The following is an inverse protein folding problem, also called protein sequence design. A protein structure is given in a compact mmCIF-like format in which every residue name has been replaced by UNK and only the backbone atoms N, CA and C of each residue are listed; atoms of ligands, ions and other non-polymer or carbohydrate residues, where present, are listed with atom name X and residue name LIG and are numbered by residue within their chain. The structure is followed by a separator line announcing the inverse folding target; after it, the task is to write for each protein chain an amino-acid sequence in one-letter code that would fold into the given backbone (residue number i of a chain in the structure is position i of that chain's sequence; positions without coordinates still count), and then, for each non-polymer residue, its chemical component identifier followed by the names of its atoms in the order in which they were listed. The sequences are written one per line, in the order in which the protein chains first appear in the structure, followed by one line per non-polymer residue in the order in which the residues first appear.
data_IF_715898640130
#
_entry.id   IF_715898640130
#
_cell.length_a   1.000
_cell.length_b   1.000
_cell.length_c   1.000
_cell.angle_alpha   90.00
_cell.angle_beta   90.00
_cell.angle_gamma   90.00
#
_symmetry.space_group_name_H-M   'P 1'
#
loop_
_entity.id
_entity.type
_entity.pdbx_description
1 polymer ?
#
# COMPACT_ATOMS: atom_id res chain seq x y z
N UNK A 1 -6.34 22.80 0.70
CA UNK A 1 -6.17 21.60 -0.14
C UNK A 1 -6.73 21.68 -1.76
N UNK A 2 -6.50 20.89 -2.37
CA UNK A 2 -7.17 20.84 -3.89
C UNK A 2 -7.83 19.36 -3.32
N UNK A 3 -8.91 19.02 -3.64
CA UNK A 3 -9.53 17.84 -3.47
C UNK A 3 -8.95 17.10 -4.89
N UNK A 4 -9.34 15.82 -5.17
CA UNK A 4 -8.67 14.95 -5.92
C UNK A 4 -9.72 14.96 -7.32
N UNK A 5 -10.66 15.37 -7.44
CA UNK A 5 -11.73 15.99 -8.24
C UNK A 5 -10.95 17.45 -8.99
N UNK A 6 -10.57 18.42 -8.23
CA UNK A 6 -9.49 19.81 -8.64
C UNK A 6 -8.43 19.30 -9.49
N UNK A 7 -7.86 18.15 -9.80
CA UNK A 7 -6.59 18.07 -10.51
C UNK A 7 -6.34 17.96 -11.41
N UNK A 8 -5.92 18.84 -11.99
CA UNK A 8 -5.69 19.59 -13.45
C UNK A 8 -4.90 17.84 -13.95
N UNK A 9 -4.36 17.49 -15.30
CA UNK A 9 -3.99 16.51 -16.34
C UNK A 9 -2.39 16.70 -15.78
N UNK A 10 -1.54 17.56 -15.70
CA UNK A 10 0.01 17.56 -15.26
C UNK A 10 -0.17 17.17 -13.59
N UNK A 11 -1.04 17.42 -12.77
CA UNK A 11 -0.94 17.45 -11.27
C UNK A 11 -1.58 15.65 -11.27
N UNK A 12 -2.28 14.71 -12.27
CA UNK A 12 -2.60 13.84 -12.39
C UNK A 12 -1.43 13.18 -12.72
N UNK A 13 -0.42 13.48 -13.71
CA UNK A 13 0.58 12.77 -14.26
C UNK A 13 1.51 12.79 -13.34
N UNK A 14 1.61 14.09 -12.55
CA UNK A 14 3.05 13.90 -11.80
C UNK A 14 2.55 12.98 -10.41
N UNK A 15 1.29 12.55 -10.44
CA UNK A 15 0.74 11.15 -8.99
C UNK A 15 1.23 10.03 -9.96
N UNK A 16 0.79 10.11 -10.69
CA UNK A 16 1.12 8.75 -11.78
C UNK A 16 2.85 8.79 -11.55
N UNK A 17 3.85 9.49 -12.15
CA UNK A 17 5.06 9.50 -11.68
C UNK A 17 5.64 9.22 -10.08
N UNK A 18 4.95 9.41 -9.50
CA UNK A 18 4.96 9.07 -7.90
C UNK A 18 4.72 8.04 -7.66
N UNK A 19 3.69 7.39 -8.29
CA UNK A 19 3.54 6.37 -8.27
C UNK A 19 3.98 4.82 -8.65
N UNK A 20 5.42 5.51 -10.07
CA UNK A 20 5.97 4.31 -10.81
C UNK A 20 7.18 4.26 -10.40
N UNK A 21 7.61 5.42 -9.35
CA UNK A 21 9.28 5.92 -8.71
C UNK A 21 9.09 4.58 -7.40
N UNK A 22 8.29 5.26 -6.73
CA UNK A 22 7.62 4.44 -5.43
C UNK A 22 7.43 3.24 -5.33
N UNK A 23 6.92 2.72 -6.81
CA UNK A 23 6.38 1.13 -7.01
C UNK A 23 8.09 0.88 -7.16
N UNK A 24 8.92 0.64 -8.06
CA UNK A 24 9.87 0.66 -8.72
C UNK A 24 11.37 0.71 -7.53
N UNK A 25 11.04 1.53 -6.51
CA UNK A 25 12.00 1.24 -5.46
C UNK A 25 11.49 0.97 -4.49
N UNK A 26 10.47 -0.01 -4.52
CA UNK A 26 9.61 -0.86 -3.71
C UNK A 26 10.08 -2.21 -3.73
N UNK A 27 10.05 -2.43 -5.36
CA UNK A 27 10.81 -4.06 -6.19
C UNK A 27 12.21 -3.73 -5.71
N UNK A 28 12.93 -3.22 -5.92
CA UNK A 28 14.34 -2.54 -5.47
C UNK A 28 14.64 -3.60 -3.73
N UNK A 29 14.16 -2.48 -2.95
CA UNK A 29 14.26 -3.08 -1.41
C UNK A 29 13.09 -4.51 -0.95
N UNK A 30 12.68 -4.63 -1.95
CA UNK A 30 11.63 -6.42 -1.65
C UNK A 30 12.91 -7.24 -2.49
N UNK A 31 13.55 -7.04 -3.39
CA UNK A 31 14.06 -8.26 -4.18
C UNK A 31 15.66 -8.28 -3.15
N UNK A 32 16.09 -6.87 -2.23
CA UNK A 32 17.45 -7.02 -1.41
C UNK A 32 16.55 -8.11 -0.02
N UNK A 33 15.38 -8.06 0.61
CA UNK A 33 14.71 -8.56 1.10
C UNK A 33 14.63 -9.93 1.21
N UNK A 34 13.86 -10.10 0.31
CA UNK A 34 13.26 -11.54 -0.26
C UNK A 34 14.74 -12.52 -0.77
N UNK A 35 15.37 -11.71 -1.11
CA UNK A 35 16.69 -12.82 -1.78
C UNK A 35 16.43 -13.28 -3.25
N UNK A 36 15.29 -12.40 -4.22
CA UNK A 36 15.15 -12.86 -5.30
C UNK A 36 14.68 -11.73 -6.00
N UNK A 37 14.96 -12.26 -7.33
CA UNK A 37 14.29 -10.57 -8.20
C UNK A 37 12.95 -10.31 -8.48
N UNK A 38 12.64 -9.46 -7.30
CA UNK A 38 11.29 -9.05 -7.89
C UNK A 38 11.37 -8.16 -8.81
N UNK A 39 10.00 -8.46 -9.69
CA UNK A 39 9.73 -7.60 -11.07
C UNK A 39 8.36 -7.21 -10.51
N UNK A 40 7.78 -5.96 -11.32
CA UNK A 40 6.92 -5.52 -10.66
C UNK A 40 6.31 -5.00 -12.24
N UNK A 41 4.91 -5.69 -13.12
CA UNK A 41 4.04 -5.08 -13.86
C UNK A 41 4.08 -3.36 -13.66
N UNK A 42 3.98 -2.88 -14.92
CA UNK A 42 3.34 -1.38 -15.09
C UNK A 42 2.15 -1.11 -14.28
N UNK A 43 2.56 -0.26 -12.76
CA UNK A 43 1.93 -0.01 -11.50
C UNK A 43 0.21 0.84 -12.25
N UNK A 44 -0.62 0.41 -11.73
CA UNK A 44 -1.88 0.97 -11.94
C UNK A 44 -2.51 1.99 -10.97
N UNK A 45 -2.13 4.10 -11.38
CA UNK A 45 -2.31 4.73 -10.29
C UNK A 45 -3.98 5.13 -10.94
N UNK A 46 -4.64 5.01 -9.94
CA UNK A 46 -6.51 5.40 -9.98
C UNK A 46 -7.08 5.92 -8.71
N UNK A 47 -7.29 7.11 -9.26
CA UNK A 47 -8.34 8.01 -8.08
C UNK A 47 -9.82 7.73 -8.27
N UNK A 48 -10.12 7.21 -7.32
CA UNK A 48 -11.37 6.72 -7.32
C UNK A 48 -12.14 6.61 -5.87
N UNK A 49 -13.28 6.61 -5.53
CA UNK A 49 -14.05 6.61 -4.42
C UNK A 49 -13.82 5.26 -4.04
N UNK A 50 -14.57 5.13 -2.14
CA UNK A 50 -14.27 4.36 -1.81
C UNK A 50 -14.72 3.18 -2.08
N UNK A 51 -15.90 3.08 -2.58
CA UNK A 51 -16.67 2.06 -2.77
C UNK A 51 -15.86 1.30 -3.74
N UNK A 52 -15.70 1.94 -4.90
CA UNK A 52 -15.03 1.68 -6.27
C UNK A 52 -13.76 1.01 -6.02
N UNK A 53 -13.06 1.38 -5.20
CA UNK A 53 -11.58 1.07 -4.38
C UNK A 53 -12.26 -0.14 -3.92
N UNK A 54 -12.46 -0.52 -2.62
CA UNK A 54 -13.24 -2.13 -2.36
C UNK A 54 -13.44 -2.73 -3.76
N UNK A 55 -14.50 -2.42 -4.37
CA UNK A 55 -14.70 -3.26 -5.38
C UNK A 55 -13.67 -3.91 -6.49
N UNK A 56 -12.74 -2.51 -6.69
CA UNK A 56 -11.77 -2.78 -7.75
C UNK A 56 -10.27 -3.70 -7.12
N UNK A 57 -10.49 -3.81 -5.87
CA UNK A 57 -9.57 -4.78 -5.61
C UNK A 57 -10.04 -6.15 -4.79
N UNK A 58 -11.16 -6.51 -4.71
CA UNK A 58 -11.90 -8.06 -4.55
C UNK A 58 -13.10 -8.31 -4.09
N UNK A 59 -13.32 -6.67 -3.97
CA UNK A 59 -15.21 -6.74 -3.15
C UNK A 59 -14.54 -6.76 -1.69
N UNK A 60 -16.13 -5.94 -0.66
CA UNK A 60 -15.96 -5.84 0.49
C UNK A 60 -15.94 -7.20 1.38
N UNK A 61 -15.62 -8.30 1.26
CA UNK A 61 -15.90 -9.31 1.78
C UNK A 61 -14.71 -10.25 1.86
N UNK A 62 -13.69 -9.94 0.62
CA UNK A 62 -12.59 -10.20 0.96
C UNK A 62 -11.52 -10.31 1.89
N UNK A 63 -11.23 -11.15 2.65
CA UNK A 63 -10.58 -10.94 3.80
C UNK A 63 -8.90 -11.00 3.33
N UNK A 64 -8.13 -10.04 3.66
CA UNK A 64 -7.07 -8.78 3.52
C UNK A 64 -6.17 -8.93 4.75
N UNK A 65 -4.47 -9.21 4.32
CA UNK A 65 -3.88 -8.34 5.23
C UNK A 65 -3.90 -6.76 4.71
N UNK A 66 -3.84 -5.24 6.18
CA UNK A 66 -3.53 -4.44 5.83
C UNK A 66 -2.42 -3.84 6.54
N UNK A 67 -1.64 -3.02 6.51
CA UNK A 67 0.18 -2.74 6.88
C UNK A 67 -0.52 -0.91 6.77
N UNK A 68 -1.21 -0.12 7.86
CA UNK A 68 -1.49 1.04 7.81
C UNK A 68 -0.38 2.08 8.59
N UNK A 69 0.05 3.50 7.84
CA UNK A 69 1.25 4.24 8.50
C UNK A 69 -0.12 5.56 8.49
N UNK A 70 0.23 6.47 9.52
CA UNK A 70 -0.26 8.29 9.25
C UNK A 70 0.45 8.47 8.59
N UNK A 71 0.54 9.77 7.96
CA UNK A 71 1.11 10.29 7.51
C UNK A 71 1.05 11.92 8.50
N UNK A 72 1.51 12.77 8.79
CA UNK A 72 2.02 14.20 9.06
C UNK A 72 3.16 15.17 9.01
N UNK A 73 3.02 16.20 9.58
CA UNK A 73 4.03 17.34 9.24
C UNK A 73 3.32 18.29 7.91
N UNK A 74 4.07 17.92 6.28
CA UNK A 74 3.84 19.22 5.44
C UNK A 74 2.58 18.01 5.21
N UNK A 75 2.20 17.33 5.12
CA UNK A 75 1.24 16.37 4.41
C UNK A 75 0.57 15.48 5.43
N UNK A 76 -1.28 15.61 5.24
CA UNK A 76 -1.58 14.76 6.40
C UNK A 76 -2.23 13.46 5.48
N UNK A 77 -2.31 12.58 6.11
CA UNK A 77 -2.82 11.34 5.32
C UNK A 77 -2.95 10.00 6.00
N UNK A 78 -2.99 9.22 5.02
CA UNK A 78 -3.10 7.54 5.77
C UNK A 78 -2.40 7.18 4.29
N UNK A 79 -1.54 6.01 4.68
CA UNK A 79 -1.23 4.97 3.92
C UNK A 79 -1.71 4.07 3.99
N UNK A 80 -1.91 2.79 3.41
CA UNK A 80 -2.20 1.42 3.41
C UNK A 80 -2.28 0.44 2.59
N UNK A 81 -0.94 -0.62 3.27
CA UNK A 81 -0.58 -1.81 1.84
C UNK A 81 -1.72 -2.48 2.45
N UNK A 82 -2.17 -2.95 1.57
CA UNK A 82 -2.77 -4.26 1.16
C UNK A 82 -2.36 -4.97 0.63
N UNK A 83 -2.75 -5.95 1.51
CA UNK A 83 -1.50 -7.29 0.89
C UNK A 83 -2.58 -8.81 1.01
N UNK A 84 -3.09 -9.24 -0.44
CA UNK A 84 -3.78 -10.49 -0.49
C UNK A 84 -2.86 -11.36 -0.23
N UNK A 85 -3.69 -12.61 -0.43
CA UNK A 85 -3.12 -13.81 0.25
C UNK A 85 -1.89 -14.53 -0.86
N UNK A 86 -2.12 -14.04 -2.08
CA UNK A 86 -1.10 -14.22 -3.25
C UNK A 86 0.22 -14.21 -2.72
N UNK A 87 0.45 -12.19 -2.30
CA UNK A 87 1.53 -12.03 -1.98
C UNK A 87 2.06 -12.08 -0.15
N UNK A 88 1.15 -12.25 0.53
CA UNK A 88 1.37 -12.97 1.60
C UNK A 88 2.41 -13.70 1.50
N UNK A 89 1.96 -14.98 1.06
CA UNK A 89 2.81 -16.54 0.37
C UNK A 89 3.73 -16.04 0.20
N UNK A 90 3.67 -15.23 -1.07
CA UNK A 90 5.57 -14.96 -1.78
C UNK A 90 6.15 -14.32 -0.59
N UNK A 91 6.09 -13.53 -0.04
CA UNK A 91 6.95 -13.22 1.16
C UNK A 91 7.01 -14.16 2.03
N UNK A 92 6.12 -15.08 2.75
CA UNK A 92 6.35 -16.11 3.44
C UNK A 92 7.30 -17.12 3.22
N UNK A 93 6.77 -17.29 1.91
CA UNK A 93 7.74 -18.43 1.51
C UNK A 93 9.31 -18.26 1.25
N UNK A 94 9.91 -16.48 0.83
CA UNK A 94 10.98 -16.53 0.46
C UNK A 94 11.58 -16.08 2.20
N UNK A 95 11.06 -15.74 3.06
CA UNK A 95 11.14 -15.24 4.39
C UNK A 95 11.39 -15.98 5.76
N UNK A 96 10.32 -16.85 5.48
CA UNK A 96 10.11 -17.61 6.59
C UNK A 96 10.16 -19.18 6.24
N UNK A 97 10.21 -19.43 5.20
CA UNK A 97 9.67 -20.95 4.16
C UNK A 97 8.80 -21.46 4.52
N UNK A 98 7.34 -20.96 4.14
CA UNK A 98 6.22 -21.57 4.59
C UNK A 98 5.51 -21.12 3.56
N UNK A 99 3.90 -21.36 3.32
CA UNK A 99 2.33 -20.90 2.96
C UNK A 99 1.51 -20.92 3.68
N UNK A 100 0.49 -20.08 3.93
CA UNK A 100 -0.60 -20.57 4.20
C UNK A 100 -1.93 -20.53 3.28
N UNK A 101 -2.93 -21.16 3.87
CA UNK A 101 -4.54 -21.22 3.38
C UNK A 101 -5.36 -20.23 3.46
N UNK A 102 -4.69 -19.68 4.82
CA UNK A 102 -6.04 -18.68 5.01
C UNK A 102 -5.09 -17.88 6.30
N UNK A 103 -5.37 -16.65 6.50
CA UNK A 103 -4.87 -15.60 7.48
C UNK A 103 -4.96 -15.83 8.86
N UNK A 104 -5.73 -17.01 9.23
CA UNK A 104 -5.78 -17.43 10.69
C UNK A 104 -4.54 -18.38 10.85
N UNK A 105 -3.94 -18.60 10.19
CA UNK A 105 -2.91 -19.33 10.21
C UNK A 105 -1.71 -18.67 10.30
N UNK A 106 -2.01 -16.93 10.50
CA UNK A 106 -0.70 -16.54 10.81
C UNK A 106 0.23 -16.54 12.59
N UNK A 107 1.13 -17.08 12.09
CA UNK A 107 2.25 -16.72 13.55
C UNK A 107 2.69 -15.35 13.75
N UNK A 108 3.09 -14.86 14.75
CA UNK A 108 3.48 -13.78 15.05
C UNK A 108 4.88 -13.46 14.19
N UNK A 109 5.62 -14.31 14.35
CA UNK A 109 6.82 -14.13 12.99
C UNK A 109 6.53 -13.77 11.69
N UNK A 110 5.21 -14.57 11.41
CA UNK A 110 4.54 -14.48 9.81
C UNK A 110 4.60 -12.89 9.80
N UNK A 111 3.43 -12.26 10.85
CA UNK A 111 2.82 -11.08 10.82
C UNK A 111 4.22 -9.85 11.09
N UNK A 112 5.38 -10.16 11.69
CA UNK A 112 6.62 -9.47 11.75
C UNK A 112 6.68 -9.03 10.29
N UNK A 113 6.61 -10.17 9.57
CA UNK A 113 7.43 -10.40 8.24
C UNK A 113 6.45 -9.39 7.35
N UNK A 114 5.55 -9.46 7.50
CA UNK A 114 4.19 -8.89 6.65
C UNK A 114 4.28 -7.16 6.69
N UNK A 115 4.24 -7.29 8.29
CA UNK A 115 4.63 -5.78 8.72
C UNK A 115 5.64 -4.97 8.00
N UNK A 116 6.56 -5.19 8.29
CA UNK A 116 8.21 -5.14 7.63
C UNK A 116 8.23 -4.87 6.13
N UNK A 117 7.49 -5.55 5.35
CA UNK A 117 7.20 -5.66 4.02
C UNK A 117 6.52 -4.29 3.91
N UNK A 118 5.63 -4.74 4.20
CA UNK A 118 4.49 -3.35 4.23
C UNK A 118 4.73 -1.86 4.77
N UNK A 119 5.49 -2.02 5.41
CA UNK A 119 6.48 -0.65 6.19
C UNK A 119 7.41 -0.36 5.01
N UNK A 120 8.22 -1.40 4.49
CA UNK A 120 9.65 -1.02 3.21
C UNK A 120 8.08 -0.48 1.93
N UNK A 121 6.91 -0.70 1.49
CA UNK A 121 6.49 -0.47 0.63
C UNK A 121 6.31 0.93 0.84
N UNK A 122 5.54 0.93 1.85
CA UNK A 122 4.69 2.48 2.37
C UNK A 122 6.50 3.64 2.42
N UNK A 123 7.12 3.04 3.04
CA UNK A 123 8.11 3.83 3.10
C UNK A 123 8.81 4.54 2.01
N UNK A 124 9.09 3.34 0.78
CA UNK A 124 9.68 3.78 -0.18
C UNK A 124 9.01 4.31 -1.65
N UNK A 125 7.39 4.58 -1.13
CA UNK A 125 6.38 5.76 -1.50
C UNK A 125 6.59 6.84 -1.20
N UNK A 126 6.64 6.86 0.38
CA UNK A 126 6.37 8.40 1.04
C UNK A 126 7.95 8.69 0.81
N UNK A 127 8.64 8.36 0.28
CA UNK A 127 10.17 8.99 0.22
C UNK A 127 10.16 9.72 -1.43
N UNK A 128 9.96 8.99 -2.38
CA UNK A 128 9.65 9.13 -3.27
C UNK A 128 8.85 10.60 -3.21
N UNK A 129 8.18 10.79 -3.24
CA UNK A 129 6.55 11.68 -2.43
C UNK A 129 7.30 13.02 -2.25
N UNK A 130 8.09 12.76 -1.01
CA UNK A 130 8.51 13.57 0.08
C UNK A 130 9.87 14.44 -1.17
N UNK A 131 10.66 13.40 -2.05
CA UNK A 131 11.74 13.91 -2.84
C UNK A 131 11.41 14.48 -4.20
N UNK A 132 10.39 14.07 -4.59
CA UNK A 132 9.55 14.75 -5.83
C UNK A 132 8.81 16.39 -5.56
N UNK A 133 8.11 16.11 -4.64
CA UNK A 133 7.65 17.91 -3.66
C UNK A 133 8.09 18.89 -2.77
N UNK A 134 9.53 18.12 -2.62
CA UNK A 134 10.23 18.94 -2.26
C UNK A 134 9.22 19.21 -0.19
N UNK A 135 8.63 17.87 0.26
CA UNK A 135 8.06 18.25 1.59
C UNK A 135 8.47 17.15 2.45
N UNK A 136 8.59 17.84 3.74
CA UNK A 136 8.97 17.01 4.73
C UNK A 136 7.41 16.08 5.30
N UNK A 137 7.43 15.09 5.56
CA UNK A 137 6.61 14.24 5.72
C UNK A 137 7.24 13.27 6.89
N UNK A 138 6.66 13.16 7.87
CA UNK A 138 6.19 12.15 9.47
C UNK A 138 5.40 11.06 9.15
N UNK A 139 6.37 10.05 9.86
CA UNK A 139 5.27 8.44 9.37
C UNK A 139 5.03 8.42 10.92
N UNK A 140 3.89 7.70 11.27
CA UNK A 140 3.85 7.31 12.88
C UNK A 140 4.28 5.75 12.36
N UNK A 141 4.78 4.89 14.08
CA UNK A 141 5.07 3.28 13.59
C UNK A 141 3.74 2.76 12.91
N UNK A 142 3.80 1.35 11.79
CA UNK A 142 3.01 0.78 11.42
C UNK A 142 1.78 -0.09 12.01
N UNK A 143 0.89 -0.26 11.99
CA UNK A 143 -0.31 -1.22 12.50
C UNK A 143 -0.51 -2.04 11.58
N UNK A 144 -0.96 -3.22 12.10
CA UNK A 144 -1.07 -3.96 11.27
C UNK A 144 -2.45 -4.95 11.23
N UNK A 145 -3.24 -5.41 10.45
CA UNK A 145 -4.81 -5.74 10.91
C UNK A 145 -4.97 -6.61 9.69
N UNK A 146 -5.97 -7.77 9.79
CA UNK A 146 -6.40 -8.54 9.23
C UNK A 146 -7.60 -8.58 9.03
N UNK A 147 -8.31 -8.47 8.33
CA UNK A 147 -10.02 -8.35 8.09
C UNK A 147 -10.54 -8.63 6.82
N UNK A 148 -11.70 -8.07 6.66
CA UNK A 148 -12.63 -7.81 5.27
C UNK A 148 -11.99 -6.63 4.85
N UNK A 149 -11.85 -6.45 3.94
CA UNK A 149 -11.25 -5.53 2.83
C UNK A 149 -12.09 -4.07 3.15
N UNK A 150 -13.38 -3.84 2.90
CA UNK A 150 -14.59 -3.26 3.73
C UNK A 150 -13.88 -2.60 5.15
N UNK A 151 -13.86 -3.64 6.21
CA UNK A 151 -13.52 -2.98 7.56
C UNK A 151 -12.52 -2.57 7.07
N UNK A 152 -10.88 -3.27 6.94
CA UNK A 152 -9.90 -2.23 6.71
C UNK A 152 -9.99 -0.61 6.10
N UNK A 153 -10.49 -0.57 4.64
CA UNK A 153 -11.00 0.75 3.90
C UNK A 153 -12.31 1.42 5.13
N UNK A 154 -12.57 1.25 5.79
CA UNK A 154 -13.17 2.20 6.76
C UNK A 154 -12.04 2.81 7.68
N UNK A 155 -11.05 2.88 8.27
CA UNK A 155 -9.99 3.30 8.87
C UNK A 155 -10.00 4.52 8.09
N UNK A 156 -9.17 4.46 6.89
CA UNK A 156 -8.96 6.13 6.30
C UNK A 156 -10.28 6.84 5.60
N UNK A 157 -11.30 6.11 5.41
CA UNK A 157 -12.68 6.23 5.61
C UNK A 157 -13.50 7.37 6.27
N UNK A 158 -13.52 6.44 7.64
CA UNK A 158 -13.27 7.16 8.90
C UNK A 158 -12.80 8.59 9.44
N UNK A 159 -11.52 8.86 8.93
CA UNK A 159 -10.37 9.75 9.31
C UNK A 159 -10.63 11.12 8.31
N UNK A 160 -10.64 10.44 7.25
CA UNK A 160 -10.18 11.39 5.74
C UNK A 160 -12.01 11.51 5.00
N UNK A 161 -12.72 10.81 4.90
CA UNK A 161 -14.00 11.07 4.46
C UNK A 161 -15.17 11.86 4.25
N UNK A 162 -14.88 13.55 5.56
CA UNK A 162 -15.37 14.33 5.51
C UNK A 162 -14.59 15.20 5.05
N UNK A 163 -13.53 14.79 4.05
CA UNK A 163 -12.72 15.91 4.04
C UNK A 163 -12.39 15.55 1.87
N UNK A 164 -12.33 14.33 1.39
CA UNK A 164 -12.60 14.07 0.74
C UNK A 164 -13.00 12.50 -0.20
N UNK A 165 -14.18 12.59 -0.98
CA UNK A 165 -14.52 11.07 -0.99
C UNK A 165 -13.79 10.14 -1.86
N UNK A 166 -12.47 10.65 -2.24
CA UNK A 166 -11.82 9.87 -3.09
C UNK A 166 -10.65 9.49 -2.36
N UNK A 167 -10.02 8.46 -2.70
CA UNK A 167 -8.64 8.23 -2.16
C UNK A 167 -8.09 7.47 -3.82
N UNK A 168 -6.27 7.72 -3.84
CA UNK A 168 -5.71 7.53 -4.51
C UNK A 168 -5.27 5.81 -4.35
N UNK A 169 -5.35 4.75 -5.35
CA UNK A 169 -5.21 3.18 -5.66
C UNK A 169 -3.56 3.24 -6.04
N UNK A 170 -2.76 2.10 -5.96
CA UNK A 170 -1.77 1.83 -6.69
C UNK A 170 -1.83 0.25 -6.59
N UNK A 171 -2.03 0.11 -8.04
CA UNK A 171 -1.97 -1.27 -8.11
C UNK A 171 -0.84 -2.36 -8.46
N UNK A 172 -0.23 -2.98 -8.26
CA UNK A 172 1.04 -3.60 -9.02
C UNK A 172 1.23 -5.16 -8.46
N UNK A 173 1.56 -5.96 -9.38
CA UNK A 173 1.58 -7.32 -9.76
C UNK A 173 3.29 -7.43 -9.18
N UNK A 174 3.87 -7.93 -8.10
CA UNK A 174 5.12 -8.69 -7.13
C UNK A 174 5.16 -9.87 -8.11
N UNK A 175 6.43 -10.06 -8.51
CA UNK A 175 6.47 -11.47 -8.90
C UNK A 175 8.36 -11.65 -8.84
N UNK A 176 8.37 -12.54 -8.28
CA UNK A 176 9.69 -13.27 -7.68
C UNK A 176 10.08 -14.49 -8.57
N UNK A 177 11.57 -13.70 -9.31
CA UNK A 177 12.09 -14.99 -10.47
C UNK A 177 13.41 -15.70 -9.71
#
# INVERSE_FOLDING_TARGET
MKNFDELNVLELDTIREIGSIGTGNAATALSSMLGCEVRIDVPEVRIMGYNEAIDWIGGPEVITAGVVVRMGGEVNGIMLSVQQIEFVNLVLGHMVGREIEDYSQLTELDRSALVEVGNIMISTFINALSGLADLTIQVTVPAFAVDMQGAILTVPMAEFGGQSDYIMTIGANFICN
#
